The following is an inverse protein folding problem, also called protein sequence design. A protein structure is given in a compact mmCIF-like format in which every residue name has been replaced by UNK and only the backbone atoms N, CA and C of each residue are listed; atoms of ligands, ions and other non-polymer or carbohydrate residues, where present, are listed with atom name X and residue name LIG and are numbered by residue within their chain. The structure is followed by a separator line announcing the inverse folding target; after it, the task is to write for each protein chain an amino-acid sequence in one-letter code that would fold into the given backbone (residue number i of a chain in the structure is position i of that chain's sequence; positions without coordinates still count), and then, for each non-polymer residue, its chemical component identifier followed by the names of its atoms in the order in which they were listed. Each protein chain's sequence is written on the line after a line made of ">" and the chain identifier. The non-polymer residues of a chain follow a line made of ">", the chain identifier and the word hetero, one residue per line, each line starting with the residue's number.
data_IF_198024424560
#
_entry.id   IF_198024424560
#
_cell.length_a   1.000
_cell.length_b   1.000
_cell.length_c   1.000
_cell.angle_alpha   90.00
_cell.angle_beta   90.00
_cell.angle_gamma   90.00
#
_symmetry.space_group_name_H-M   'P 1'
#
loop_
_entity.id
_entity.type
_entity.pdbx_description
1 polymer ?
#
# COMPACT_ATOMS: atom_id res chain seq x y z
N UNK A 1 26.55 -28.36 56.96
CA UNK A 1 26.87 -27.33 57.24
C UNK A 1 24.99 -27.30 57.89
N UNK A 2 24.30 -27.04 59.46
CA UNK A 2 23.70 -27.21 59.97
C UNK A 2 22.54 -25.61 59.75
N UNK A 3 21.18 -25.25 59.60
CA UNK A 3 20.27 -25.54 60.33
C UNK A 3 18.79 -25.95 59.71
N UNK A 4 18.14 -26.91 59.91
CA UNK A 4 17.33 -27.30 61.12
C UNK A 4 15.96 -26.47 60.53
N UNK A 5 14.67 -26.92 60.97
CA UNK A 5 13.56 -27.37 61.09
C UNK A 5 12.52 -26.23 61.35
N UNK A 6 11.57 -25.75 61.64
CA UNK A 6 10.30 -26.40 62.13
C UNK A 6 9.26 -25.54 61.98
N UNK A 7 7.61 -26.14 61.80
CA UNK A 7 7.37 -27.73 61.76
C UNK A 7 5.77 -27.91 60.39
N UNK A 8 4.94 -29.03 60.54
CA UNK A 8 3.57 -29.24 60.50
C UNK A 8 2.77 -28.67 61.91
N UNK A 9 1.72 -28.12 61.41
CA UNK A 9 0.59 -29.01 62.15
C UNK A 9 -1.25 -28.86 61.27
N UNK A 10 -2.07 -29.75 61.65
CA UNK A 10 -3.07 -29.72 60.89
C UNK A 10 -4.39 -29.60 62.14
N UNK A 11 -5.13 -28.98 61.83
CA UNK A 11 -6.21 -29.05 62.23
C UNK A 11 -8.03 -28.74 61.73
N UNK A 12 -8.55 -30.03 61.63
CA UNK A 12 -9.57 -30.36 61.31
C UNK A 12 -10.87 -29.95 61.98
N UNK A 13 -12.19 -29.47 61.63
CA UNK A 13 -13.44 -29.40 62.30
C UNK A 13 -14.19 -29.77 61.21
N UNK A 14 -15.36 -30.76 61.39
CA UNK A 14 -16.38 -30.55 60.49
C UNK A 14 -17.60 -30.70 61.58
N UNK A 15 -18.79 -30.03 60.61
CA UNK A 15 -19.83 -29.93 61.43
C UNK A 15 -21.28 -29.81 60.43
N UNK A 16 -22.18 -31.12 60.77
CA UNK A 16 -22.94 -31.67 60.15
C UNK A 16 -24.79 -30.89 60.22
N UNK A 17 -25.44 -31.55 59.13
CA UNK A 17 -26.69 -31.22 59.03
C UNK A 17 -26.97 -29.92 58.36
N UNK A 18 -28.07 -29.74 58.00
CA UNK A 18 -29.28 -30.75 57.28
C UNK A 18 -29.67 -30.27 55.82
N UNK A 19 -30.36 -31.33 54.78
CA UNK A 19 -30.89 -31.17 53.66
C UNK A 19 -31.84 -30.25 53.45
N UNK A 20 -31.22 -28.92 52.83
CA UNK A 20 -32.67 -27.97 51.94
C UNK A 20 -33.10 -28.43 50.62
N UNK A 21 -34.22 -28.17 50.69
CA UNK A 21 -35.25 -28.95 49.05
C UNK A 21 -34.77 -28.26 48.20
N UNK A 22 -34.42 -29.58 47.07
CA UNK A 22 -33.92 -28.98 45.63
C UNK A 22 -35.56 -28.54 45.02
N UNK A 23 -35.17 -26.93 44.48
CA UNK A 23 -36.42 -25.94 44.08
C UNK A 23 -35.55 -26.15 42.69
N UNK A 24 -36.48 -26.65 41.88
CA UNK A 24 -35.77 -26.82 40.50
C UNK A 24 -35.97 -25.41 39.58
N UNK A 25 -35.17 -24.77 39.63
CA UNK A 25 -35.21 -23.51 38.69
C UNK A 25 -34.85 -23.71 37.23
N UNK A 26 -35.74 -23.30 36.15
CA UNK A 26 -35.70 -23.38 35.13
C UNK A 26 -34.38 -22.74 34.94
N UNK A 27 -33.38 -23.45 33.96
CA UNK A 27 -32.28 -22.60 33.21
C UNK A 27 -33.32 -21.67 32.44
N UNK A 28 -32.78 -19.95 32.06
CA UNK A 28 -33.18 -19.62 30.99
C UNK A 28 -32.84 -19.88 29.57
N UNK A 29 -33.64 -20.26 28.74
CA UNK A 29 -33.21 -20.68 27.53
C UNK A 29 -32.30 -19.63 26.97
N UNK A 30 -31.13 -20.05 26.47
CA UNK A 30 -30.30 -19.41 25.57
C UNK A 30 -31.17 -18.92 24.24
N UNK A 31 -30.82 -17.78 23.98
CA UNK A 31 -30.78 -16.73 22.85
C UNK A 31 -30.79 -18.06 21.55
N UNK A 32 -31.76 -18.37 20.81
CA UNK A 32 -31.56 -18.59 19.67
C UNK A 32 -30.75 -17.40 18.84
N UNK A 33 -29.25 -17.45 18.68
CA UNK A 33 -28.55 -17.16 17.63
C UNK A 33 -29.30 -17.12 16.01
N UNK A 34 -29.75 -16.00 15.53
CA UNK A 34 -30.40 -16.35 14.41
C UNK A 34 -28.60 -16.29 13.18
N UNK A 35 -28.56 -17.37 12.50
CA UNK A 35 -27.32 -17.13 12.04
C UNK A 35 -26.87 -15.75 10.98
N UNK A 36 -25.90 -15.13 11.16
CA UNK A 36 -25.53 -14.00 10.52
C UNK A 36 -25.19 -14.28 9.01
N UNK A 37 -26.07 -13.84 7.97
CA UNK A 37 -25.63 -13.95 7.11
C UNK A 37 -24.21 -13.75 6.51
N UNK A 38 -23.49 -14.60 5.90
CA UNK A 38 -22.03 -15.12 5.22
C UNK A 38 -22.64 -13.88 4.47
N UNK A 39 -21.39 -12.70 4.24
CA UNK A 39 -21.37 -12.20 2.79
C UNK A 39 -20.80 -13.11 1.57
N UNK A 40 -22.46 -12.95 0.54
CA UNK A 40 -21.86 -13.31 -0.84
C UNK A 40 -20.73 -12.77 -1.40
N UNK A 41 -19.63 -13.90 -1.93
CA UNK A 41 -18.49 -13.10 -2.48
C UNK A 41 -18.97 -12.18 -3.29
N UNK A 42 -18.53 -10.49 -3.29
CA UNK A 42 -18.88 -9.96 -4.76
C UNK A 42 -18.21 -10.75 -5.84
N UNK A 43 -18.97 -10.49 -7.11
CA UNK A 43 -18.35 -10.52 -8.27
C UNK A 43 -17.15 -10.20 -8.37
N UNK A 44 -15.64 -11.15 -8.78
CA UNK A 44 -14.40 -10.46 -9.26
C UNK A 44 -14.67 -9.52 -10.75
N UNK A 45 -14.66 -8.16 -10.31
CA UNK A 45 -15.17 -7.26 -11.42
C UNK A 45 -13.46 -7.64 -12.46
N UNK A 46 -13.19 -8.22 -13.61
CA UNK A 46 -11.98 -8.06 -14.58
C UNK A 46 -12.71 -7.30 -15.18
N UNK A 47 -11.95 -6.21 -15.28
CA UNK A 47 -12.01 -4.92 -16.61
C UNK A 47 -10.98 -5.26 -17.73
N UNK A 48 -11.56 -5.88 -19.02
CA UNK A 48 -10.24 -5.88 -20.00
C UNK A 48 -10.05 -4.82 -20.73
N UNK A 49 -8.60 -4.71 -20.65
CA UNK A 49 -7.57 -3.56 -21.11
C UNK A 49 -7.47 -3.90 -22.16
N UNK A 50 -7.39 -3.29 -23.33
CA UNK A 50 -6.64 -2.80 -24.46
C UNK A 50 -5.54 -3.72 -24.83
N UNK A 51 -4.79 -4.72 -25.00
CA UNK A 51 -3.65 -5.06 -25.58
C UNK A 51 -3.26 -4.63 -26.65
N UNK A 52 -2.35 -3.62 -26.66
CA UNK A 52 -1.87 -2.86 -27.91
C UNK A 52 -0.49 -3.82 -28.73
N UNK A 53 -0.76 -4.09 -29.74
CA UNK A 53 0.46 -4.85 -30.54
C UNK A 53 1.53 -4.52 -29.92
N UNK A 54 2.65 -5.51 -29.93
CA UNK A 54 4.19 -4.90 -29.60
C UNK A 54 5.18 -5.69 -31.20
N UNK A 55 5.14 -3.95 -31.30
CA UNK A 55 5.56 -3.86 -32.93
C UNK A 55 6.71 -2.76 -33.07
N UNK A 56 7.00 -2.17 -32.47
CA UNK A 56 7.91 -0.86 -32.20
C UNK A 56 8.56 -1.25 -30.72
N UNK A 57 9.97 -1.17 -31.46
CA UNK A 57 11.28 -0.56 -29.57
C UNK A 57 10.20 0.67 -29.13
N UNK A 58 10.26 0.18 -28.22
CA UNK A 58 9.50 1.17 -27.02
C UNK A 58 10.25 2.37 -26.72
N UNK A 59 10.04 3.41 -27.22
CA UNK A 59 10.73 4.09 -26.89
C UNK A 59 10.48 5.45 -25.60
N UNK A 60 11.15 6.05 -24.76
CA UNK A 60 10.36 6.67 -23.96
C UNK A 60 9.93 7.89 -24.25
N UNK A 61 8.23 8.21 -23.73
CA UNK A 61 7.93 9.35 -23.69
C UNK A 61 8.37 10.52 -24.05
N UNK A 62 8.57 11.61 -24.56
CA UNK A 62 9.01 12.78 -24.86
C UNK A 62 8.14 13.66 -23.71
N UNK A 63 9.12 14.10 -22.60
CA UNK A 63 8.01 14.85 -21.38
C UNK A 63 8.36 16.47 -21.72
N UNK A 64 9.56 16.78 -22.34
CA UNK A 64 9.49 17.78 -22.70
C UNK A 64 8.37 18.91 -23.75
N UNK A 65 7.72 19.45 -23.19
CA UNK A 65 6.53 20.07 -23.76
C UNK A 65 5.51 20.66 -23.15
N UNK A 66 4.77 21.32 -23.31
CA UNK A 66 3.49 22.47 -23.03
C UNK A 66 2.79 21.38 -22.31
N UNK A 67 2.51 21.69 -21.47
CA UNK A 67 0.47 20.99 -21.23
C UNK A 67 -0.35 20.77 -21.49
N UNK A 68 -1.62 20.35 -21.65
CA UNK A 68 -2.02 19.81 -20.61
C UNK A 68 -0.83 18.24 -20.04
N UNK A 69 -0.26 18.35 -18.83
CA UNK A 69 0.45 17.15 -18.83
C UNK A 69 -0.41 15.53 -17.95
N UNK A 70 -0.43 14.51 -18.40
CA UNK A 70 -0.80 13.47 -18.04
C UNK A 70 -0.29 12.32 -16.86
N UNK A 71 -1.12 12.66 -15.76
CA UNK A 71 -0.12 11.53 -14.23
C UNK A 71 -0.83 10.24 -14.72
N UNK A 72 -0.04 9.24 -14.95
CA UNK A 72 -0.37 7.68 -14.38
C UNK A 72 -0.64 7.98 -13.02
N UNK A 73 -1.51 7.37 -11.94
CA UNK A 73 -1.60 7.01 -10.99
C UNK A 73 -1.54 5.77 -10.65
N UNK A 74 -0.98 4.82 -10.22
CA UNK A 74 -1.19 3.42 -9.43
C UNK A 74 -1.10 3.24 -8.30
N UNK A 75 -2.07 2.76 -7.95
CA UNK A 75 -2.94 2.34 -6.67
C UNK A 75 -1.87 0.62 -6.36
N UNK A 76 -0.99 0.57 -5.70
CA UNK A 76 -0.37 -0.81 -5.11
C UNK A 76 -1.14 -2.34 -4.93
N UNK A 77 -0.66 -2.97 -5.44
CA UNK A 77 -1.20 -4.11 -5.25
C UNK A 77 -3.16 -4.22 -5.66
N UNK A 78 -3.96 -5.07 -5.01
CA UNK A 78 -5.27 -4.76 -5.66
C UNK A 78 -6.23 -6.33 -6.22
N UNK A 79 -7.47 -6.56 -6.13
CA UNK A 79 -8.21 -7.78 -6.02
C UNK A 79 -7.78 -8.72 -5.00
N UNK A 80 -8.40 -10.17 -5.40
CA UNK A 80 -8.15 -11.09 -4.35
C UNK A 80 -6.84 -11.74 -4.17
N UNK A 81 -6.10 -11.95 -3.66
CA UNK A 81 -5.27 -12.68 -2.76
C UNK A 81 -3.64 -11.60 -2.56
N UNK A 82 -4.23 -10.40 -2.98
CA UNK A 82 -3.14 -9.52 -3.85
C UNK A 82 -3.25 -8.05 -2.22
N UNK A 83 -3.03 -8.41 -1.27
CA UNK A 83 -3.40 -7.49 -0.15
C UNK A 83 -2.06 -6.40 0.38
N UNK A 84 -0.98 -6.83 -0.14
CA UNK A 84 -0.12 -5.70 0.41
C UNK A 84 0.03 -6.49 1.81
N UNK A 85 0.97 -5.77 2.73
CA UNK A 85 1.33 -5.36 3.73
C UNK A 85 -0.26 -4.81 4.73
N UNK A 86 0.01 -5.46 5.76
CA UNK A 86 -1.20 -5.44 7.04
C UNK A 86 -0.53 -4.99 8.28
N UNK A 87 -1.88 -3.80 8.87
CA UNK A 87 -1.43 -3.79 10.16
C UNK A 87 -2.83 -3.53 11.15
N UNK A 88 -2.89 -3.25 12.39
CA UNK A 88 -4.14 -2.48 13.07
C UNK A 88 -3.94 -1.33 13.38
N UNK A 89 -4.94 -0.21 13.14
CA UNK A 89 -5.24 1.20 13.57
C UNK A 89 -5.50 1.18 15.31
N UNK A 90 -5.53 1.77 15.88
CA UNK A 90 -5.36 2.43 17.20
C UNK A 90 -6.43 1.88 18.19
N UNK A 91 -7.97 1.18 17.24
CA UNK A 91 -9.15 0.57 17.64
C UNK A 91 -8.39 -0.76 17.60
N UNK A 92 -7.72 -1.42 17.06
CA UNK A 92 -7.87 -2.97 16.59
C UNK A 92 -8.60 -3.51 15.60
N UNK A 93 -8.73 -1.90 14.41
CA UNK A 93 -9.43 -2.44 13.12
C UNK A 93 -7.99 -3.05 12.38
N UNK A 94 -8.62 -3.95 11.14
CA UNK A 94 -7.37 -4.13 10.60
C UNK A 94 -7.49 -3.22 9.28
N UNK A 95 -5.89 -2.52 8.93
CA UNK A 95 -5.43 -2.09 8.03
C UNK A 95 -5.41 -2.86 6.83
N UNK A 96 -4.90 -2.49 5.49
CA UNK A 96 -4.83 -3.40 4.35
C UNK A 96 -3.99 -2.17 3.64
N UNK A 97 -2.94 -2.81 2.51
CA UNK A 97 -2.32 -1.90 1.92
C UNK A 97 -3.13 -0.94 0.32
N UNK A 98 -3.53 -2.57 -0.05
CA UNK A 98 -4.28 -2.23 -1.23
C UNK A 98 -5.54 -1.55 -1.65
N UNK A 99 -6.51 -1.16 -0.16
CA UNK A 99 -6.95 -0.78 0.60
C UNK A 99 -7.31 0.99 0.58
N UNK A 100 -5.98 1.10 1.30
CA UNK A 100 -5.51 2.28 2.07
C UNK A 100 -5.01 3.12 0.30
N UNK A 101 -3.72 2.24 -0.25
CA UNK A 101 -3.84 3.11 -1.73
C UNK A 101 -4.75 3.53 -2.42
N UNK A 102 -5.66 2.66 -2.40
CA UNK A 102 -7.12 2.52 -3.49
C UNK A 102 -7.23 4.17 -2.91
N UNK A 103 -7.73 4.42 -1.94
CA UNK A 103 -8.59 5.24 -1.32
C UNK A 103 -7.67 6.76 -1.19
N UNK A 104 -6.34 6.72 -1.14
CA UNK A 104 -4.72 7.56 -1.16
C UNK A 104 -5.03 8.06 -2.66
N UNK A 105 -4.87 7.00 -4.36
CA UNK A 105 -4.76 7.36 -5.20
C UNK A 105 -6.23 7.97 -6.04
N UNK A 106 -7.36 7.89 -5.43
CA UNK A 106 -8.98 8.24 -5.96
C UNK A 106 -8.79 9.33 -5.23
N UNK A 107 -8.23 9.72 -4.24
CA UNK A 107 -8.34 11.21 -3.46
C UNK A 107 -6.75 12.04 -4.71
N UNK A 108 -6.43 11.77 -5.35
CA UNK A 108 -4.83 12.25 -5.93
C UNK A 108 -5.77 12.26 -7.21
N UNK A 109 -6.63 11.80 -7.72
CA UNK A 109 -7.12 11.49 -8.83
C UNK A 109 -8.10 12.93 -9.05
N UNK A 110 -8.98 13.37 -8.22
CA UNK A 110 -9.69 14.35 -7.92
C UNK A 110 -8.75 15.57 -7.92
N UNK A 111 -8.10 15.68 -6.99
CA UNK A 111 -7.02 16.96 -7.12
C UNK A 111 -6.15 16.98 -8.15
N UNK A 112 -5.55 16.13 -8.96
CA UNK A 112 -4.65 16.29 -10.17
C UNK A 112 -5.64 17.23 -11.41
N UNK A 113 -7.07 16.41 -11.40
CA UNK A 113 -7.69 16.52 -12.59
C UNK A 113 -8.25 18.36 -12.08
N UNK A 114 -8.71 18.39 -10.87
CA UNK A 114 -9.08 20.00 -10.49
C UNK A 114 -7.36 21.19 -10.49
N UNK A 115 -6.38 20.60 -10.64
CA UNK A 115 -5.42 21.12 -10.83
C UNK A 115 -4.90 21.26 -12.54
N UNK A 116 -5.80 20.47 -13.16
CA UNK A 116 -5.70 21.16 -14.87
C UNK A 116 -4.38 20.15 -15.52
N UNK A 117 -4.38 18.51 -14.96
CA UNK A 117 -3.59 17.10 -15.10
C UNK A 117 -4.93 16.85 -15.64
N UNK A 118 -4.41 15.91 -17.01
CA UNK A 118 -4.92 14.55 -17.40
C UNK A 118 -4.53 13.59 -16.44
N UNK A 119 -5.30 12.57 -16.17
CA UNK A 119 -5.17 11.17 -15.12
C UNK A 119 -5.28 9.90 -15.56
N UNK A 120 -4.64 9.06 -15.24
CA UNK A 120 -4.68 7.72 -15.75
C UNK A 120 -4.97 6.78 -14.54
N UNK A 121 -6.01 6.48 -13.50
CA UNK A 121 -5.77 5.68 -12.91
C UNK A 121 -5.35 4.32 -13.21
N UNK A 122 -4.26 3.51 -12.68
CA UNK A 122 -4.46 2.01 -13.31
C UNK A 122 -5.17 0.91 -12.63
N UNK A 123 -6.11 1.38 -11.51
CA UNK A 123 -7.19 0.80 -10.74
C UNK A 123 -8.08 1.79 -9.79
N UNK A 124 -9.12 1.83 -10.47
CA UNK A 124 -10.43 2.63 -9.75
C UNK A 124 -11.07 1.43 -8.65
N UNK A 125 -10.67 0.79 -8.43
CA UNK A 125 -11.63 -0.22 -7.57
C UNK A 125 -10.64 -1.10 -6.93
N UNK A 126 -10.85 -2.39 -6.57
CA UNK A 126 -10.05 -3.54 -5.85
C UNK A 126 -10.48 -5.10 -6.75
N UNK A 127 -9.49 -4.50 -7.81
CA UNK A 127 -9.22 -5.38 -8.93
C UNK A 127 -7.94 -5.57 -9.33
N UNK A 128 -7.69 -6.99 -9.92
CA UNK A 128 -6.16 -7.38 -10.94
C UNK A 128 -6.34 -6.79 -12.33
N UNK A 129 -5.37 -6.43 -13.46
CA UNK A 129 -5.93 -6.20 -14.99
C UNK A 129 -5.72 -7.74 -15.31
N UNK A 130 -5.03 -8.66 -14.61
CA UNK A 130 -5.11 -10.05 -14.97
C UNK A 130 -5.74 -11.03 -14.21
N UNK A 131 -5.87 -12.40 -14.80
CA UNK A 131 -6.74 -13.40 -14.29
C UNK A 131 -5.75 -13.97 -13.45
N UNK A 132 -5.94 -14.46 -12.19
CA UNK A 132 -5.02 -14.91 -11.03
C UNK A 132 -5.86 -16.31 -11.33
N UNK A 133 -5.36 -17.36 -12.35
CA UNK A 133 -5.05 -18.75 -12.39
C UNK A 133 -4.90 -19.82 -11.11
N UNK A 134 -4.07 -19.47 -9.83
CA UNK A 134 -3.70 -20.30 -9.09
C UNK A 134 -2.46 -20.67 -9.39
N UNK A 135 -2.08 -21.34 -10.43
CA UNK A 135 -0.76 -21.82 -10.98
C UNK A 135 0.86 -21.50 -10.36
N UNK A 136 0.87 -20.49 -9.85
CA UNK A 136 1.95 -19.63 -9.15
C UNK A 136 1.87 -17.84 -8.62
N UNK A 137 2.23 -17.88 -7.76
CA UNK A 137 2.11 -16.11 -7.04
C UNK A 137 3.02 -15.53 -7.93
N UNK A 138 4.12 -15.95 -8.15
CA UNK A 138 5.78 -15.25 -8.67
C UNK A 138 5.20 -14.75 -10.43
N UNK A 139 4.65 -15.81 -10.44
CA UNK A 139 4.07 -15.74 -12.10
C UNK A 139 2.92 -14.91 -12.63
N UNK A 140 1.98 -14.83 -11.49
CA UNK A 140 0.65 -14.32 -11.51
C UNK A 140 0.99 -12.61 -11.08
N UNK A 141 1.94 -12.12 -10.23
CA UNK A 141 2.62 -10.74 -9.88
C UNK A 141 3.09 -10.86 -11.01
N UNK A 142 3.92 -11.04 -11.61
CA UNK A 142 5.17 -10.49 -12.93
C UNK A 142 3.71 -10.23 -13.96
N UNK A 143 2.74 -11.17 -13.86
CA UNK A 143 1.90 -10.50 -15.26
C UNK A 143 1.09 -9.65 -15.30
N UNK A 144 0.35 -9.83 -13.70
CA UNK A 144 -0.36 -8.34 -12.96
C UNK A 144 0.53 -6.83 -13.26
N UNK A 145 2.18 -6.68 -12.63
CA UNK A 145 2.61 -5.49 -12.82
C UNK A 145 2.63 -5.31 -14.16
N UNK A 146 3.10 -6.39 -15.36
CA UNK A 146 3.46 -5.95 -16.56
C UNK A 146 2.27 -5.65 -17.19
N UNK A 147 0.57 -5.51 -17.10
CA UNK A 147 0.13 -5.45 -17.63
C UNK A 147 -0.45 -3.98 -17.18
N UNK A 148 -0.24 -3.24 -15.77
CA UNK A 148 0.28 -1.89 -15.13
C UNK A 148 0.96 -1.24 -16.23
N UNK A 149 1.84 -1.55 -16.42
CA UNK A 149 3.18 -1.17 -17.10
C UNK A 149 2.67 -0.98 -18.47
N UNK A 150 2.35 -1.75 -18.85
CA UNK A 150 1.61 -1.88 -20.43
C UNK A 150 0.27 -1.00 -20.22
N UNK A 151 -0.47 -0.50 -19.23
CA UNK A 151 -1.45 0.05 -19.54
C UNK A 151 -0.92 1.92 -19.41
N UNK A 152 -0.42 1.76 -18.36
CA UNK A 152 0.15 3.65 -18.51
C UNK A 152 1.33 3.88 -19.40
N UNK A 153 1.81 2.81 -20.04
CA UNK A 153 2.75 2.74 -21.55
C UNK A 153 1.84 3.12 -22.47
N UNK A 154 0.73 2.65 -22.74
CA UNK A 154 -0.26 2.83 -23.80
C UNK A 154 -1.06 4.08 -23.48
N UNK A 155 -1.26 4.74 -22.36
CA UNK A 155 -2.36 6.21 -22.26
C UNK A 155 -0.47 7.08 -22.57
N UNK A 156 0.60 6.85 -22.64
CA UNK A 156 1.59 7.68 -22.61
C UNK A 156 1.77 8.87 -21.57
N UNK A 157 1.72 7.82 -20.63
CA UNK A 157 1.93 9.14 -19.49
C UNK A 157 3.23 9.97 -19.04
N UNK A 158 3.24 11.25 -18.52
CA UNK A 158 4.27 11.97 -18.26
C UNK A 158 5.07 11.53 -17.65
N UNK A 159 4.26 10.91 -16.58
CA UNK A 159 5.18 10.75 -15.23
C UNK A 159 4.12 9.72 -14.26
N UNK A 160 5.14 8.21 -14.33
CA UNK A 160 4.40 7.70 -13.20
C UNK A 160 4.40 7.67 -11.71
N UNK A 161 3.26 7.41 -11.16
CA UNK A 161 3.60 7.72 -9.23
C UNK A 161 2.85 6.48 -9.13
N UNK A 162 3.48 5.55 -8.53
CA UNK A 162 2.67 4.21 -7.86
C UNK A 162 2.87 4.79 -6.10
N UNK A 163 1.67 4.20 -5.41
CA UNK A 163 1.73 4.75 -3.93
C UNK A 163 1.10 3.38 -3.40
N UNK A 164 2.26 3.00 -2.16
CA UNK A 164 1.59 2.13 -1.44
C UNK A 164 1.59 2.38 0.25
N UNK A 165 1.91 1.23 0.60
CA UNK A 165 2.20 1.33 2.32
C UNK A 165 2.74 0.68 3.33
N UNK A 166 4.26 0.92 3.38
CA UNK A 166 5.55 -0.11 3.58
C UNK A 166 5.41 -1.33 4.57
N UNK A 167 5.64 -2.74 4.48
CA UNK A 167 5.69 -3.23 5.53
C UNK A 167 7.05 -3.94 5.66
N UNK A 168 7.05 -4.01 6.97
CA UNK A 168 8.29 -5.07 7.49
C UNK A 168 8.32 -5.87 8.44
N UNK A 169 9.07 -7.14 8.98
CA UNK A 169 8.76 -7.71 9.73
C UNK A 169 9.59 -7.53 11.13
N UNK A 170 10.04 -6.23 10.58
CA UNK A 170 10.77 -5.41 11.83
C UNK A 170 9.61 -4.10 11.97
N UNK A 171 8.88 -4.45 13.32
CA UNK A 171 7.85 -3.51 13.63
C UNK A 171 8.34 -2.29 13.93
N UNK A 172 9.79 -1.80 14.64
CA UNK A 172 10.61 -1.04 14.45
C UNK A 172 11.06 0.18 13.40
N UNK A 173 10.75 -0.60 12.19
CA UNK A 173 10.91 0.03 10.84
C UNK A 173 9.86 0.78 10.63
N UNK A 174 9.67 2.20 10.61
CA UNK A 174 8.45 3.18 10.53
C UNK A 174 9.22 4.93 9.69
N UNK A 175 8.39 5.33 8.95
CA UNK A 175 9.04 6.98 8.43
C UNK A 175 8.54 6.79 6.84
N UNK A 176 9.25 7.77 5.75
CA UNK A 176 9.14 8.02 4.68
C UNK A 176 9.82 7.79 3.47
N UNK A 177 9.52 6.85 2.44
CA UNK A 177 10.64 6.38 1.51
C UNK A 177 10.12 6.40 -0.07
N UNK A 178 11.16 7.40 -0.62
CA UNK A 178 10.11 7.33 -2.65
C UNK A 178 11.36 6.83 -3.00
N UNK A 179 10.97 5.49 -3.78
CA UNK A 179 12.08 4.80 -4.76
C UNK A 179 11.36 5.14 -5.85
N UNK A 180 12.74 5.20 -6.61
CA UNK A 180 13.27 6.11 -8.19
C UNK A 180 13.79 4.62 -8.78
N UNK A 181 14.33 4.63 -10.31
CA UNK A 181 15.22 4.17 -10.81
C UNK A 181 16.31 4.78 -11.67
N UNK A 182 17.18 4.73 -11.08
CA UNK A 182 18.54 5.57 -11.32
C UNK A 182 19.08 5.11 -13.04
N UNK A 183 18.52 4.18 -13.21
CA UNK A 183 19.10 3.25 -14.71
C UNK A 183 18.30 3.45 -15.41
N UNK A 184 17.81 4.50 -16.09
CA UNK A 184 16.77 4.59 -16.84
C UNK A 184 17.09 5.82 -18.00
N UNK A 185 17.20 5.93 -18.95
CA UNK A 185 17.17 7.03 -20.06
C UNK A 185 16.45 8.67 -19.01
N UNK A 186 15.93 8.79 -18.12
CA UNK A 186 15.27 9.65 -17.49
C UNK A 186 15.32 9.36 -16.09
N UNK A 187 16.40 8.92 -15.59
CA UNK A 187 16.70 8.90 -14.22
C UNK A 187 16.69 10.08 -13.49
N UNK A 188 17.39 10.82 -13.88
CA UNK A 188 17.50 12.39 -13.30
C UNK A 188 16.41 13.17 -12.62
N UNK A 189 15.02 12.55 -14.47
CA UNK A 189 13.76 13.30 -14.53
C UNK A 189 13.07 12.22 -13.01
N UNK A 190 13.16 11.54 -13.24
CA UNK A 190 12.54 9.96 -12.07
C UNK A 190 13.51 10.85 -10.23
N UNK A 191 14.47 10.95 -10.28
CA UNK A 191 15.02 11.31 -8.94
C UNK A 191 14.60 12.34 -8.71
N UNK A 192 14.09 14.03 -9.72
CA UNK A 192 13.51 15.10 -9.20
C UNK A 192 12.55 15.01 -9.06
N UNK A 193 11.36 14.14 -9.74
CA UNK A 193 9.81 13.75 -9.58
C UNK A 193 9.90 13.11 -7.68
N UNK A 194 11.13 11.95 -7.74
CA UNK A 194 11.09 11.56 -5.99
C UNK A 194 11.21 12.79 -4.99
N UNK A 195 12.33 13.31 -5.39
CA UNK A 195 12.70 14.10 -4.54
C UNK A 195 11.98 15.79 -4.17
N UNK A 196 11.19 15.71 -4.94
CA UNK A 196 9.76 16.95 -4.60
C UNK A 196 8.74 16.09 -3.64
N UNK A 197 8.52 14.78 -4.44
CA UNK A 197 7.32 14.19 -3.74
C UNK A 197 7.93 13.76 -2.13
N UNK A 198 9.16 13.29 -1.95
CA UNK A 198 9.56 12.67 -0.65
C UNK A 198 9.37 14.31 0.33
N UNK A 199 9.83 15.22 -0.15
CA UNK A 199 9.93 16.54 0.49
C UNK A 199 8.47 17.02 0.82
N UNK A 200 7.32 16.71 -0.14
CA UNK A 200 5.80 17.17 0.05
C UNK A 200 4.87 16.49 1.54
N UNK A 201 5.53 14.78 0.87
CA UNK A 201 5.23 14.19 1.88
C UNK A 201 5.37 14.04 3.26
N UNK A 202 6.55 14.77 3.31
CA UNK A 202 7.66 14.82 4.97
C UNK A 202 6.96 16.14 5.67
N UNK A 203 6.70 17.04 4.60
CA UNK A 203 6.07 18.51 4.75
C UNK A 203 4.84 18.19 5.54
N UNK A 204 3.96 17.46 4.95
CA UNK A 204 2.63 16.98 5.12
C UNK A 204 1.88 16.38 6.39
N UNK A 205 3.35 15.12 6.56
CA UNK A 205 3.24 14.71 8.17
C UNK A 205 4.13 15.32 9.13
N UNK A 206 4.94 16.54 8.75
CA UNK A 206 5.21 17.50 9.75
C UNK A 206 4.04 18.34 10.11
N UNK A 207 3.27 18.55 9.39
CA UNK A 207 1.92 19.62 9.81
C UNK A 207 0.92 18.71 10.03
N UNK A 208 0.58 17.20 10.68
CA UNK A 208 -0.06 16.54 11.10
C UNK A 208 0.25 16.32 12.53
N UNK A 209 1.62 16.58 13.00
CA UNK A 209 2.19 16.49 13.94
C UNK A 209 2.91 14.99 14.52
N UNK A 210 2.53 14.41 12.89
CA UNK A 210 3.79 13.36 13.17
C UNK A 210 5.64 13.40 13.36
N UNK A 211 5.70 12.22 14.19
CA UNK A 211 7.40 12.17 14.39
C UNK A 211 7.96 11.61 12.60
N UNK A 212 7.84 12.66 12.09
CA UNK A 212 9.01 12.44 10.51
C UNK A 212 10.20 11.80 10.91
N UNK A 213 10.10 10.54 10.11
CA UNK A 213 11.52 9.50 10.07
C UNK A 213 11.44 10.01 8.19
N UNK A 214 12.44 11.03 7.69
CA UNK A 214 12.83 10.24 6.66
C UNK A 214 13.66 9.48 6.38
N UNK A 215 13.22 8.30 5.34
CA UNK A 215 14.43 7.19 5.07
C UNK A 215 14.52 8.09 3.62
N UNK A 216 14.68 8.89 3.08
CA UNK A 216 15.01 9.17 1.82
C UNK A 216 14.61 9.11 0.52
N UNK A 217 15.02 9.86 -0.52
CA UNK A 217 14.59 9.18 -2.08
C UNK A 217 16.09 7.91 -1.95
N UNK A 218 15.20 6.63 -2.58
CA UNK A 218 16.30 5.66 -2.40
C UNK A 218 16.44 5.00 -3.95
N UNK A 219 17.23 4.12 -4.29
CA UNK A 219 17.23 3.33 -5.43
C UNK A 219 15.80 1.91 -5.75
N UNK A 220 15.17 2.02 -6.27
CA UNK A 220 14.18 1.00 -6.52
C UNK A 220 15.00 -0.32 -6.13
N UNK A 221 16.41 -0.69 -7.24
CA UNK A 221 16.77 -1.92 -6.89
C UNK A 221 16.91 -2.67 -5.13
N UNK A 222 16.41 -1.48 -3.90
CA UNK A 222 16.63 -1.69 -2.64
C UNK A 222 14.60 -2.45 -2.37
N UNK A 223 14.20 -2.20 -3.28
CA UNK A 223 12.80 -3.10 -2.93
C UNK A 223 12.58 -4.12 -3.30
N UNK A 224 13.53 -4.97 -4.58
CA UNK A 224 13.43 -6.53 -4.25
C UNK A 224 12.82 -7.11 -5.43
N UNK A 225 12.94 -6.90 -6.93
CA UNK A 225 12.18 -7.34 -8.30
C UNK A 225 12.52 -8.59 -8.34
N UNK A 226 13.38 -8.38 -9.38
CA UNK A 226 14.12 -10.21 -10.05
C UNK A 226 15.50 -10.70 -9.55
N UNK A 227 15.67 -11.52 -9.13
CA UNK A 227 16.56 -12.18 -8.42
C UNK A 227 18.04 -12.11 -9.37
N UNK A 228 18.23 -11.90 -10.87
CA UNK A 228 18.59 -11.52 -11.40
C UNK A 228 18.76 -9.92 -12.18
N UNK A 229 17.65 -9.21 -11.40
CA UNK A 229 17.91 -7.55 -11.70
C UNK A 229 16.94 -7.30 -10.38
N UNK A 230 17.94 -6.52 -9.76
CA UNK A 230 17.30 -5.90 -8.11
C UNK A 230 16.01 -5.24 -8.58
N UNK A 231 15.86 -4.39 -9.70
CA UNK A 231 15.22 -3.33 -9.83
C UNK A 231 13.59 -3.98 -9.92
N UNK A 232 12.67 -3.05 -9.23
CA UNK A 232 11.51 -3.39 -9.37
C UNK A 232 10.70 -3.82 -10.73
N UNK A 233 9.62 -4.42 -10.85
CA UNK A 233 9.66 -4.54 -11.57
C UNK A 233 8.30 -3.85 -12.52
N UNK A 234 8.38 -2.48 -11.66
CA UNK A 234 7.48 -1.79 -12.43
C UNK A 234 7.96 -0.36 -13.14
N UNK A 235 9.40 -0.06 -12.14
CA UNK A 235 10.33 0.52 -12.93
C UNK A 235 11.56 0.48 -14.07
N UNK A 236 11.85 -0.92 -13.66
CA UNK A 236 13.14 -1.53 -13.81
C UNK A 236 12.99 -1.63 -15.50
N UNK A 237 13.65 -2.71 -16.22
CA UNK A 237 14.37 -3.20 -17.04
C UNK A 237 14.58 -4.82 -16.67
N UNK A 238 13.54 -5.53 -16.29
CA UNK A 238 14.14 -6.76 -15.75
C UNK A 238 13.64 -7.61 -17.17
N UNK A 239 14.37 -8.96 -17.32
CA UNK A 239 14.57 -9.80 -18.16
C UNK A 239 13.26 -10.53 -19.03
N UNK A 240 12.71 -10.20 -20.30
CA UNK A 240 11.50 -10.64 -20.44
C UNK A 240 10.19 -9.47 -20.22
N UNK A 241 10.77 -8.69 -19.15
CA UNK A 241 9.65 -7.30 -18.81
C UNK A 241 9.61 -5.87 -19.86
N UNK A 242 8.71 -5.48 -20.03
CA UNK A 242 8.53 -4.55 -21.11
C UNK A 242 8.36 -2.93 -19.73
N UNK A 243 9.54 -2.79 -19.95
CA UNK A 243 9.64 -0.98 -18.36
C UNK A 243 8.83 -0.15 -18.65
N UNK A 244 8.48 0.41 -18.02
CA UNK A 244 7.47 2.00 -17.99
C UNK A 244 8.99 3.02 -18.98
N UNK A 245 8.29 3.35 -19.90
CA UNK A 245 8.87 4.79 -20.63
C UNK A 245 8.40 6.24 -20.18
N UNK A 246 8.51 6.50 -18.87
CA UNK A 246 8.12 8.00 -18.26
C UNK A 246 8.83 7.37 -17.34
N UNK A 247 9.23 8.70 -16.56
CA UNK A 247 10.04 9.29 -15.47
C UNK A 247 8.46 8.28 -14.18
N UNK A 248 9.19 8.07 -13.25
CA UNK A 248 8.53 6.68 -12.64
C UNK A 248 8.44 7.01 -11.25
N UNK A 249 7.96 7.11 -9.86
CA UNK A 249 8.15 6.47 -8.82
C UNK A 249 7.74 5.98 -8.02
N UNK A 250 7.64 4.73 -7.14
CA UNK A 250 6.88 4.43 -5.83
C UNK A 250 7.42 5.33 -4.53
N UNK A 251 6.01 5.57 -3.88
CA UNK A 251 6.38 6.21 -3.00
C UNK A 251 5.55 5.36 -1.53
N UNK A 252 6.34 5.16 -0.90
CA UNK A 252 6.13 4.33 0.40
C UNK A 252 6.31 5.31 1.88
N UNK A 253 4.95 5.93 1.69
CA UNK A 253 4.50 7.09 2.87
C UNK A 253 5.01 7.13 4.75
N UNK A 254 4.73 5.73 5.02
CA UNK A 254 4.52 5.06 6.20
C UNK A 254 4.14 3.39 6.09
N UNK A 255 5.02 3.13 7.15
CA UNK A 255 4.70 1.97 7.32
C UNK A 255 3.53 1.39 7.81
N UNK A 256 2.36 0.25 7.51
CA UNK A 256 1.81 -0.87 8.14
C UNK A 256 1.94 -1.75 9.40
N UNK A 257 3.41 -1.89 9.45
CA UNK A 257 4.03 -2.69 10.37
C UNK A 257 4.07 -2.16 11.43
N UNK A 258 4.16 -1.06 11.52
CA UNK A 258 4.75 0.19 12.59
C UNK A 258 3.30 1.15 13.56
N UNK A 259 3.64 0.97 14.32
CA UNK A 259 1.98 0.89 15.45
C UNK A 259 1.89 2.70 15.02
N UNK A 260 2.79 3.08 15.19
CA UNK A 260 3.02 5.01 15.09
C UNK A 260 2.75 5.47 13.77
N UNK A 261 3.42 4.76 12.54
CA UNK A 261 2.59 5.31 10.99
C UNK A 261 1.12 4.28 11.15
N UNK A 262 0.88 3.25 11.24
CA UNK A 262 -0.49 2.73 11.02
C UNK A 262 -1.14 3.89 11.87
N UNK A 263 -1.60 4.03 12.97
CA UNK A 263 -2.26 4.79 13.81
C UNK A 263 -2.38 6.11 12.86
N UNK A 264 -0.96 6.57 12.23
CA UNK A 264 -1.95 7.97 11.33
C UNK A 264 -2.37 7.45 9.92
N UNK A 265 -1.89 6.32 9.26
CA UNK A 265 -2.41 6.00 8.06
C UNK A 265 -3.75 5.76 8.40
N UNK A 266 -4.68 4.79 9.34
CA UNK A 266 -5.59 4.71 9.97
C UNK A 266 -6.83 5.76 9.66
N UNK A 267 -6.34 7.12 9.85
CA UNK A 267 -6.77 8.26 9.73
C UNK A 267 -7.40 8.90 8.47
N UNK A 268 -8.44 9.35 8.18
CA UNK A 268 -9.19 9.67 6.48
C UNK A 268 -8.17 11.17 5.98
N UNK A 269 -7.83 12.07 7.59
CA UNK A 269 -7.06 13.18 6.76
C UNK A 269 -5.79 13.44 6.64
N UNK A 270 -5.24 12.28 7.29
CA UNK A 270 -3.83 11.64 6.84
C UNK A 270 -3.51 11.30 5.17
N UNK A 271 -4.73 10.35 4.93
CA UNK A 271 -4.63 9.87 3.38
C UNK A 271 -4.98 10.70 2.40
N UNK A 272 -5.84 12.33 2.85
CA UNK A 272 -6.13 13.39 2.23
C UNK A 272 -5.07 14.04 2.33
N UNK A 273 -4.62 14.56 3.39
CA UNK A 273 -3.10 14.99 3.19
C UNK A 273 -2.23 14.39 2.49
N UNK A 274 -1.96 13.01 2.54
CA UNK A 274 -1.09 12.57 1.03
C UNK A 274 -1.12 12.63 0.20
N UNK A 275 -2.40 12.60 -0.35
CA UNK A 275 -3.08 13.03 -1.91
C UNK A 275 -2.90 14.58 -1.92
N UNK A 276 -2.46 15.05 -1.02
CA UNK A 276 -2.47 16.51 -1.38
C UNK A 276 -1.06 16.93 -1.76
N UNK A 277 -0.03 16.63 -0.74
CA UNK A 277 1.43 16.48 -0.79
C UNK A 277 1.64 16.16 -2.40
N UNK A 278 1.55 14.83 -2.75
CA UNK A 278 1.26 13.82 -3.97
C UNK A 278 1.21 14.85 -4.86
N UNK A 279 0.00 15.82 -5.26
CA UNK A 279 -0.29 17.02 -6.05
C UNK A 279 0.90 18.07 -6.20
N UNK A 280 1.44 18.20 -4.91
CA UNK A 280 2.25 19.22 -4.60
C UNK A 280 3.22 19.45 -5.13
N UNK A 281 4.21 18.03 -5.03
CA UNK A 281 5.09 17.31 -4.95
C UNK A 281 5.10 17.22 -6.96
N UNK A 282 3.91 16.67 -7.49
CA UNK A 282 3.38 16.25 -9.17
C UNK A 282 3.79 17.95 -9.79
N UNK A 283 3.21 19.07 -8.64
CA UNK A 283 3.30 20.45 -9.75
C UNK A 283 4.63 20.89 -9.38
N UNK A 284 5.23 21.09 -8.15
CA UNK A 284 6.70 21.36 -8.36
C UNK A 284 7.36 20.95 -8.92
N UNK A 285 7.51 18.89 -9.58
CA UNK A 285 8.14 18.51 -10.54
C UNK A 285 8.29 19.40 -12.01
N UNK A 286 6.54 19.43 -12.24
CA UNK A 286 6.54 19.79 -13.62
C UNK A 286 6.73 21.68 -13.82
N UNK A 287 7.46 22.09 -12.99
CA UNK A 287 7.53 23.61 -12.78
C UNK A 287 8.94 23.50 -12.25
N UNK A 288 9.47 22.76 -12.02
CA UNK A 288 11.06 22.29 -12.44
C UNK A 288 11.72 21.72 -13.67
N UNK A 289 10.40 21.10 -14.24
CA UNK A 289 10.58 20.51 -15.82
C UNK A 289 10.57 21.82 -16.94
N UNK A 290 10.11 22.56 -16.45
CA UNK A 290 9.95 23.83 -17.29
C UNK A 290 11.49 24.75 -17.30
N UNK A 291 11.93 24.67 -16.12
CA UNK A 291 13.15 25.96 -15.46
C UNK A 291 14.52 25.58 -16.41
#
# INVERSE_FOLDING_TARGET
>A
MAFALLALLVLTACSSGEPSTIASTREPASPTMTPVPTPSPSPVLFRSVLVVPATASPTPVPIYHGGPYTVAIEAGHGGPGWFGASGYGPNGGRLIEKDLALDTALRLDELLRAAGFETVLVRDGDFTLTRFDGADYRSNMIAETQARVDLVNASRADVLVSIHFNGSAYSSLRGTETYYNPDRPFGAESYALASFMQAAVLSALAGLEHDVNDRGVRNDAEVGGDPNNAHSYLLGTNDGFRASLMPGVISEPLFLSNATDAARIAEEETRQRLAEAYRDGIVAYFVWLQS
#
